data_IF_913040472761
#
_entry.id   IF_913040472761
#
_cell.length_a   1.000
_cell.length_b   1.000
_cell.length_c   1.000
_cell.angle_alpha   90.00
_cell.angle_beta   90.00
_cell.angle_gamma   90.00
#
_symmetry.space_group_name_H-M   'P 1'
#
loop_
_entity.id
_entity.type
_entity.pdbx_description
1 polymer ?
#
# COMPACT_ATOMS: atom_id res chain seq x y z
N UNK A 1 -42.56 9.62 63.16
CA UNK A 1 -43.48 11.15 62.25
C UNK A 1 -42.63 11.27 61.13
N UNK A 2 -42.67 10.65 59.75
CA UNK A 2 -42.18 11.02 59.07
C UNK A 2 -42.43 12.54 58.14
N UNK A 3 -41.31 13.32 58.01
CA UNK A 3 -41.42 14.69 57.96
C UNK A 3 -41.14 14.87 55.98
N UNK A 4 -42.33 15.07 55.66
CA UNK A 4 -43.02 14.91 54.33
C UNK A 4 -41.97 15.64 53.45
N UNK A 5 -41.03 15.40 52.37
CA UNK A 5 -40.25 16.09 51.61
C UNK A 5 -40.94 16.90 50.73
N UNK A 6 -40.77 18.26 50.75
CA UNK A 6 -41.81 19.08 49.55
C UNK A 6 -41.30 18.62 48.01
N UNK A 7 -41.94 18.33 47.42
CA UNK A 7 -41.89 17.87 46.08
C UNK A 7 -41.32 19.32 45.52
N UNK A 8 -40.22 18.92 44.59
CA UNK A 8 -39.75 20.30 43.98
C UNK A 8 -40.74 20.92 42.89
N UNK A 9 -40.63 22.16 42.74
CA UNK A 9 -42.00 23.17 41.50
C UNK A 9 -41.70 22.64 40.40
N UNK A 10 -43.03 22.23 39.93
CA UNK A 10 -43.16 22.05 38.26
C UNK A 10 -42.49 23.22 37.51
N UNK A 11 -41.86 22.83 36.90
CA UNK A 11 -41.19 23.50 35.57
C UNK A 11 -41.67 23.53 34.54
N UNK A 12 -43.16 23.96 34.46
CA UNK A 12 -44.29 24.39 33.59
C UNK A 12 -43.47 25.85 32.80
N UNK A 13 -43.30 25.95 31.60
CA UNK A 13 -42.70 26.69 30.58
C UNK A 13 -42.32 27.16 30.28
N UNK A 14 -41.21 27.41 29.00
CA UNK A 14 -40.91 28.44 28.11
C UNK A 14 -39.83 28.48 27.91
N UNK A 15 -38.78 28.11 26.60
CA UNK A 15 -37.48 28.95 25.65
C UNK A 15 -37.04 30.54 27.12
N UNK A 16 -36.11 30.34 26.89
CA UNK A 16 -35.23 31.70 26.68
C UNK A 16 -33.15 31.21 26.82
N UNK A 17 -32.77 31.20 25.63
CA UNK A 17 -31.53 31.56 25.50
C UNK A 17 -30.27 31.36 26.53
N UNK A 18 -30.21 30.34 27.31
CA UNK A 18 -29.00 30.43 27.59
C UNK A 18 -27.63 30.04 27.10
N UNK A 19 -26.61 31.64 27.40
CA UNK A 19 -25.47 32.08 26.60
C UNK A 19 -24.34 31.11 27.06
N UNK A 20 -24.75 29.98 27.76
CA UNK A 20 -22.97 29.71 28.33
C UNK A 20 -23.55 28.37 27.40
N UNK A 21 -24.48 27.90 27.10
CA UNK A 21 -24.39 26.68 25.66
C UNK A 21 -23.98 27.16 24.11
N UNK A 22 -22.66 26.42 24.24
CA UNK A 22 -22.08 27.08 22.46
C UNK A 22 -22.82 26.62 21.69
N UNK A 23 -23.60 26.10 21.29
CA UNK A 23 -24.86 25.69 20.67
C UNK A 23 -26.06 26.92 20.38
N UNK A 24 -26.23 27.68 21.54
CA UNK A 24 -26.69 29.31 21.11
C UNK A 24 -26.93 29.80 20.30
N UNK A 25 -26.29 30.12 19.32
CA UNK A 25 -26.04 30.47 17.98
C UNK A 25 -26.73 30.15 16.80
N UNK A 26 -26.50 30.96 15.93
CA UNK A 26 -26.99 30.96 14.93
C UNK A 26 -25.87 30.28 13.79
N UNK A 27 -24.56 30.10 14.15
CA UNK A 27 -23.69 29.59 13.32
C UNK A 27 -23.00 28.46 13.64
N UNK A 28 -23.79 28.19 15.16
CA UNK A 28 -23.22 26.72 16.32
C UNK A 28 -23.05 25.72 15.17
N UNK A 29 -23.95 25.25 14.28
CA UNK A 29 -23.65 24.32 13.36
C UNK A 29 -22.82 24.24 12.63
N UNK A 30 -22.28 25.76 11.88
CA UNK A 30 -21.41 25.48 10.71
C UNK A 30 -19.51 25.97 12.08
N UNK A 31 -19.69 26.50 12.76
CA UNK A 31 -18.64 26.10 13.58
C UNK A 31 -18.54 24.84 14.15
N UNK A 32 -19.30 23.85 14.87
CA UNK A 32 -19.15 22.22 15.05
C UNK A 32 -18.60 21.54 13.55
N UNK A 33 -19.30 21.86 12.40
CA UNK A 33 -19.18 21.39 11.05
C UNK A 33 -17.53 21.38 10.76
N UNK A 34 -17.06 22.85 11.30
CA UNK A 34 -15.38 23.50 11.22
C UNK A 34 -14.36 23.07 11.81
N UNK A 35 -14.98 22.78 13.33
CA UNK A 35 -14.22 22.39 14.56
C UNK A 35 -13.83 20.84 13.98
N UNK A 36 -15.01 19.83 13.64
CA UNK A 36 -14.58 18.57 13.28
C UNK A 36 -13.71 18.31 11.81
N UNK A 37 -14.10 19.40 10.78
CA UNK A 37 -13.03 19.18 9.64
C UNK A 37 -11.79 19.40 10.10
N UNK A 38 -11.40 20.29 11.10
CA UNK A 38 -10.11 20.71 11.48
C UNK A 38 -9.25 19.38 12.14
N UNK A 39 -10.30 18.83 13.27
CA UNK A 39 -9.90 17.57 13.93
C UNK A 39 -9.98 16.49 13.15
N UNK A 40 -10.44 16.33 12.03
CA UNK A 40 -9.86 15.53 10.84
C UNK A 40 -9.31 15.85 10.36
N UNK A 41 -8.75 16.71 10.08
CA UNK A 41 -7.30 17.04 9.49
C UNK A 41 -6.10 16.57 10.07
N UNK A 42 -5.86 16.92 11.08
CA UNK A 42 -4.89 16.55 12.21
C UNK A 42 -5.24 15.23 13.04
N UNK A 43 -6.03 14.23 13.34
CA UNK A 43 -6.19 13.24 14.11
C UNK A 43 -6.27 12.35 12.64
N UNK A 44 -7.04 12.55 11.75
CA UNK A 44 -7.04 11.06 11.01
C UNK A 44 -5.74 10.64 10.04
N UNK A 45 -4.44 9.84 10.73
CA UNK A 45 -3.64 9.06 9.22
C UNK A 45 -4.64 9.35 7.89
N UNK A 46 -3.75 10.48 7.50
CA UNK A 46 -3.45 10.42 5.72
C UNK A 46 -2.99 9.45 5.11
N UNK A 47 -3.55 8.85 4.58
CA UNK A 47 -3.38 7.50 3.52
C UNK A 47 -1.86 7.90 3.16
N UNK A 48 -1.09 7.05 3.42
CA UNK A 48 1.01 7.47 2.93
C UNK A 48 0.68 7.49 1.57
N UNK A 49 0.27 8.65 1.15
CA UNK A 49 0.57 9.36 -0.26
C UNK A 49 1.30 7.88 -1.06
N UNK A 50 0.67 6.99 -1.88
CA UNK A 50 1.31 5.72 -2.48
C UNK A 50 2.45 6.32 -3.29
N UNK A 51 3.61 5.84 -2.90
CA UNK A 51 4.77 5.98 -3.29
C UNK A 51 4.79 5.36 -5.05
N UNK A 52 4.48 6.51 -5.48
CA UNK A 52 4.42 6.13 -7.38
C UNK A 52 6.19 6.16 -7.41
N UNK A 53 6.85 4.71 -7.51
CA UNK A 53 8.14 4.70 -8.34
C UNK A 53 8.04 5.11 -9.50
N UNK A 54 9.26 6.27 -9.83
CA UNK A 54 9.43 6.98 -11.18
C UNK A 54 8.99 5.93 -12.20
N UNK A 55 8.13 5.70 -12.92
CA UNK A 55 8.27 4.75 -14.46
C UNK A 55 9.19 5.17 -15.06
N UNK A 56 10.52 5.02 -14.85
CA UNK A 56 11.90 5.15 -15.54
C UNK A 56 11.67 3.99 -17.08
N UNK A 57 11.00 2.68 -16.82
CA UNK A 57 11.13 1.95 -17.53
C UNK A 57 9.13 1.04 -17.34
N UNK A 58 8.50 0.56 -18.38
CA UNK A 58 7.73 0.24 -18.65
C UNK A 58 7.50 -1.45 -19.52
N UNK A 59 6.76 -2.42 -19.30
CA UNK A 59 7.05 -3.18 -20.59
C UNK A 59 6.14 -2.73 -21.33
N UNK A 60 5.63 -2.47 -22.47
CA UNK A 60 4.98 -2.27 -22.98
C UNK A 60 3.62 -2.79 -23.38
N UNK A 61 2.06 -2.75 -23.16
CA UNK A 61 1.07 -3.27 -23.03
C UNK A 61 0.59 -3.98 -24.33
N UNK A 62 0.85 -4.24 -25.42
CA UNK A 62 1.08 -4.91 -26.84
C UNK A 62 2.13 -5.89 -26.55
N UNK A 63 2.89 -5.65 -26.20
CA UNK A 63 3.69 -6.97 -26.21
C UNK A 63 3.20 -8.40 -25.82
N UNK A 64 3.58 -9.56 -26.44
CA UNK A 64 2.39 -10.70 -26.28
C UNK A 64 3.38 -11.56 -25.55
N UNK A 65 2.66 -12.42 -24.65
CA UNK A 65 3.05 -13.35 -23.88
C UNK A 65 4.31 -13.98 -23.84
N UNK A 66 4.11 -14.39 -25.47
CA UNK A 66 5.42 -15.64 -25.40
C UNK A 66 6.93 -14.72 -25.84
N UNK A 67 6.50 -13.44 -26.23
CA UNK A 67 7.90 -12.78 -26.16
C UNK A 67 8.30 -11.97 -24.79
N UNK A 68 7.28 -11.76 -24.22
CA UNK A 68 7.69 -11.38 -22.65
C UNK A 68 8.75 -12.52 -22.29
N UNK A 69 7.87 -14.04 -22.08
CA UNK A 69 8.73 -14.91 -21.91
C UNK A 69 10.04 -15.12 -22.54
N UNK A 70 9.96 -15.35 -23.93
CA UNK A 70 11.29 -15.60 -24.23
C UNK A 70 12.23 -14.43 -24.55
N UNK A 71 11.87 -12.78 -23.86
CA UNK A 71 12.81 -12.09 -23.06
C UNK A 71 13.35 -12.57 -22.32
N UNK A 72 12.21 -12.83 -21.34
CA UNK A 72 12.72 -13.13 -19.70
C UNK A 72 13.56 -14.24 -19.80
N UNK A 73 13.68 -15.45 -20.60
CA UNK A 73 14.37 -16.50 -20.89
C UNK A 73 15.46 -16.00 -21.17
N UNK A 74 16.04 -15.33 -22.00
CA UNK A 74 17.39 -14.84 -22.80
C UNK A 74 18.10 -13.78 -21.75
N UNK A 75 17.07 -13.29 -21.11
CA UNK A 75 17.95 -12.38 -19.84
C UNK A 75 18.44 -13.06 -18.83
N UNK A 76 17.98 -14.43 -18.36
CA UNK A 76 18.41 -15.05 -17.03
C UNK A 76 19.27 -16.15 -17.20
N UNK A 77 19.38 -16.38 -18.69
CA UNK A 77 20.50 -17.39 -19.83
C UNK A 77 21.89 -16.12 -19.60
N UNK A 78 21.29 -15.13 -20.17
CA UNK A 78 22.76 -14.16 -20.13
C UNK A 78 23.18 -13.35 -17.97
N UNK A 79 22.23 -13.66 -17.68
CA UNK A 79 22.34 -13.06 -16.32
C UNK A 79 22.88 -14.37 -15.32
N UNK A 80 23.12 -15.50 -15.70
CA UNK A 80 23.52 -17.02 -15.41
C UNK A 80 25.10 -16.83 -15.97
N UNK A 81 25.61 -16.48 -17.02
CA UNK A 81 27.01 -16.08 -17.34
C UNK A 81 27.47 -14.89 -16.78
N UNK A 82 26.81 -13.97 -16.83
CA UNK A 82 27.72 -12.74 -16.12
C UNK A 82 27.97 -13.08 -14.39
N UNK A 83 26.72 -14.15 -14.26
CA UNK A 83 27.07 -14.21 -12.60
C UNK A 83 28.19 -15.61 -12.32
N UNK A 84 28.15 -16.32 -13.42
CA UNK A 84 29.59 -17.25 -13.63
C UNK A 84 30.71 -16.62 -14.14
N UNK A 85 30.83 -15.79 -14.68
CA UNK A 85 31.97 -14.86 -15.28
C UNK A 85 32.61 -13.90 -14.02
N UNK A 86 31.65 -13.34 -13.47
CA UNK A 86 32.13 -12.42 -12.10
C UNK A 86 32.02 -13.46 -10.55
N UNK A 87 31.67 -14.78 -10.82
CA UNK A 87 32.14 -15.29 -9.26
C UNK A 87 33.75 -15.97 -9.98
N UNK A 88 34.31 -15.73 -11.34
CA UNK A 88 35.48 -15.87 -11.27
C UNK A 88 36.06 -14.87 -11.08
N UNK A 89 36.22 -13.95 -10.77
CA UNK A 89 36.60 -13.06 -10.28
C UNK A 89 36.95 -12.77 -8.56
N UNK A 90 36.40 -13.72 -7.93
CA UNK A 90 35.87 -13.45 -6.74
C UNK A 90 36.99 -14.53 -5.79
N UNK A 91 37.11 -14.17 -4.53
CA UNK A 91 38.37 -15.14 -3.87
C UNK A 91 36.49 -16.29 -3.36
N UNK A 92 37.05 -17.46 -2.62
CA UNK A 92 36.56 -18.17 -2.43
C UNK A 92 35.02 -18.24 -1.79
N UNK A 93 35.12 -17.96 -0.56
CA UNK A 93 33.84 -17.48 0.10
C UNK A 93 32.67 -16.69 -0.52
N UNK A 94 33.09 -15.82 -1.61
CA UNK A 94 31.77 -14.75 -2.33
C UNK A 94 31.39 -15.68 -3.72
N UNK A 95 32.60 -16.33 -4.07
CA UNK A 95 32.81 -17.24 -5.19
C UNK A 95 31.25 -18.02 -5.27
N UNK A 96 31.20 -18.98 -4.13
CA UNK A 96 30.44 -19.89 -3.38
C UNK A 96 28.99 -19.33 -3.37
N UNK A 97 28.88 -17.93 -2.62
CA UNK A 97 27.91 -17.34 -2.65
C UNK A 97 27.10 -16.71 -4.24
N UNK A 98 28.06 -16.13 -5.24
CA UNK A 98 27.76 -15.77 -6.11
C UNK A 98 26.85 -17.11 -7.11
N UNK A 99 27.85 -18.22 -7.30
CA UNK A 99 27.12 -19.58 -7.85
C UNK A 99 25.96 -20.07 -7.25
N UNK A 100 25.87 -19.78 -6.20
CA UNK A 100 24.60 -20.48 -5.43
C UNK A 100 23.47 -19.47 -6.18
N UNK A 101 23.50 -17.75 -5.78
CA UNK A 101 22.72 -17.16 -7.07
C UNK A 101 22.59 -17.40 -8.17
N UNK A 102 23.56 -17.73 -8.96
CA UNK A 102 23.70 -18.34 -10.50
C UNK A 102 22.32 -19.33 -11.10
N UNK A 103 23.07 -20.55 -9.94
CA UNK A 103 22.05 -21.41 -9.92
C UNK A 103 20.68 -21.15 -9.40
N UNK A 104 20.11 -20.42 -8.59
CA UNK A 104 18.81 -19.68 -8.74
C UNK A 104 18.16 -19.10 -9.79
N UNK A 105 19.02 -18.21 -10.22
CA UNK A 105 18.86 -17.80 -11.63
C UNK A 105 18.52 -18.67 -12.61
N UNK A 106 19.58 -20.05 -12.96
CA UNK A 106 19.33 -21.16 -13.87
C UNK A 106 18.05 -21.77 -13.93
N UNK A 107 17.47 -22.38 -12.26
CA UNK A 107 16.11 -22.79 -11.93
C UNK A 107 15.13 -22.22 -12.50
N UNK A 108 15.15 -20.23 -12.35
CA UNK A 108 14.29 -19.75 -12.74
C UNK A 108 14.19 -19.63 -14.52
N UNK A 109 14.89 -19.93 -15.25
CA UNK A 109 15.05 -19.75 -16.15
C UNK A 109 14.65 -21.16 -16.95
N UNK A 110 15.14 -22.66 -16.27
CA UNK A 110 13.72 -23.65 -16.46
C UNK A 110 12.64 -23.19 -16.31
N UNK A 111 12.09 -22.65 -14.93
CA UNK A 111 10.84 -22.46 -15.09
C UNK A 111 9.92 -21.90 -15.69
N UNK A 112 10.59 -20.52 -16.52
CA UNK A 112 10.30 -19.79 -17.56
C UNK A 112 10.05 -20.55 -18.94
N UNK A 113 11.03 -20.97 -18.99
CA UNK A 113 11.61 -21.79 -20.69
C UNK A 113 10.23 -23.05 -20.44
N UNK A 114 10.00 -23.40 -19.23
CA UNK A 114 8.60 -24.52 -19.04
C UNK A 114 7.25 -24.19 -19.39
N UNK A 115 6.99 -22.58 -18.93
CA UNK A 115 6.18 -22.06 -19.27
C UNK A 115 5.88 -21.78 -20.50
N UNK A 116 6.70 -20.80 -20.94
CA UNK A 116 6.80 -20.88 -23.02
C UNK A 116 6.46 -22.17 -23.29
N UNK A 117 7.44 -23.25 -23.27
CA UNK A 117 6.97 -24.56 -23.77
C UNK A 117 5.31 -25.53 -23.22
N UNK A 118 4.51 -24.31 -22.42
CA UNK A 118 3.76 -24.99 -21.94
C UNK A 118 2.17 -24.10 -22.98
N UNK A 119 2.69 -22.81 -23.62
CA UNK A 119 2.25 -21.75 -24.33
C UNK A 119 2.20 -22.40 -25.43
N UNK A 120 3.49 -22.86 -25.86
CA UNK A 120 3.45 -23.22 -27.07
C UNK A 120 2.47 -24.45 -27.74
N UNK A 121 2.41 -25.18 -26.69
CA UNK A 121 1.26 -26.54 -27.07
C UNK A 121 0.41 -26.00 -26.63
N UNK A 122 -0.12 -25.23 -26.57
CA UNK A 122 -1.77 -24.79 -26.42
C UNK A 122 -2.43 -23.98 -27.29
N UNK A 123 -1.24 -23.29 -28.72
CA UNK A 123 -2.02 -22.40 -29.89
C UNK A 123 -1.34 -23.18 -30.94
#
# INVERSE_FOLDING_TARGET
>A
MIKPTPNPPETDVSSESDPTSPYSTTDSKKLHEAAERALDHYLKPTAPKQHCPGRMFLIAPHIDQHALLAHACESMASASVMLSDFAALLDPPYRSTVLGIAQVVMCGELAVNRALDTLDATT
#
